data_IF_275672039065
#
_entry.id   IF_275672039065
#
_cell.length_a   1.000
_cell.length_b   1.000
_cell.length_c   1.000
_cell.angle_alpha   90.00
_cell.angle_beta   90.00
_cell.angle_gamma   90.00
#
_symmetry.space_group_name_H-M   'P 1'
#
loop_
_entity.id
_entity.type
_entity.pdbx_description
1 polymer ?
#
# COMPACT_ATOMS: atom_id res chain seq x y z
N UNK A 1 -4.46 -36.92 -13.42
CA UNK A 1 -3.78 -36.41 -12.36
C UNK A 1 -4.09 -34.92 -12.09
N UNK A 2 -4.30 -34.35 -10.57
CA UNK A 2 -4.97 -33.25 -10.50
C UNK A 2 -3.36 -32.41 -9.73
N UNK A 3 -2.95 -31.60 -10.59
CA UNK A 3 -2.05 -30.51 -10.32
C UNK A 3 -2.16 -29.90 -8.95
N UNK A 4 -1.57 -30.17 -7.61
CA UNK A 4 -2.25 -29.12 -6.68
C UNK A 4 -0.93 -28.01 -6.62
N UNK A 5 -1.37 -27.02 -6.92
CA UNK A 5 -0.11 -25.76 -7.23
C UNK A 5 0.07 -25.45 -5.50
N UNK A 6 0.83 -25.29 -5.12
CA UNK A 6 1.26 -24.63 -4.18
C UNK A 6 1.00 -23.69 -4.21
N UNK A 7 0.50 -22.73 -2.81
CA UNK A 7 -0.01 -20.93 -3.27
C UNK A 7 1.18 -20.39 -2.70
N UNK A 8 1.97 -19.23 -3.20
CA UNK A 8 3.30 -18.61 -3.11
C UNK A 8 2.28 -17.79 -1.55
N UNK A 9 3.46 -17.36 -0.89
CA UNK A 9 3.29 -16.96 0.30
C UNK A 9 3.76 -15.19 -0.24
N UNK A 10 2.15 -14.91 0.07
CA UNK A 10 2.06 -13.23 -0.31
C UNK A 10 2.73 -12.41 0.97
N UNK A 11 3.54 -11.76 0.60
CA UNK A 11 3.94 -10.26 1.88
C UNK A 11 2.78 -9.31 2.25
N UNK A 12 2.95 -9.49 3.55
CA UNK A 12 2.24 -8.23 3.60
C UNK A 12 2.69 -7.35 3.65
N UNK A 13 1.58 -6.19 2.73
CA UNK A 13 2.12 -5.12 2.89
C UNK A 13 2.31 -4.00 3.97
N UNK A 14 3.27 -2.95 3.76
CA UNK A 14 3.65 -1.85 5.08
C UNK A 14 2.68 -1.64 5.72
N UNK A 15 3.05 -0.64 6.23
CA UNK A 15 1.97 0.51 7.21
C UNK A 15 2.03 1.47 6.28
N UNK A 16 0.67 1.56 5.56
CA UNK A 16 0.49 2.54 4.78
C UNK A 16 -0.66 3.39 4.94
N UNK A 17 -1.12 4.62 4.65
CA UNK A 17 -2.54 5.06 4.72
C UNK A 17 -2.57 5.68 3.41
N UNK A 18 -3.80 5.84 2.87
CA UNK A 18 -4.41 6.11 1.74
C UNK A 18 -5.28 7.05 2.22
N UNK A 19 -4.83 8.13 1.68
CA UNK A 19 -5.57 9.02 1.55
C UNK A 19 -6.51 9.46 0.44
N UNK A 20 -7.76 9.34 0.33
CA UNK A 20 -8.99 9.58 -0.48
C UNK A 20 -8.85 11.03 -0.95
N UNK A 21 -8.69 11.97 -1.87
CA UNK A 21 -8.54 13.12 -1.97
C UNK A 21 -10.24 13.31 -2.92
N UNK A 22 -10.89 14.77 -2.84
CA UNK A 22 -12.00 14.73 -4.13
C UNK A 22 -11.51 15.16 -5.29
N UNK A 23 -11.82 14.19 -6.04
CA UNK A 23 -11.78 14.33 -7.48
C UNK A 23 -12.93 14.86 -8.49
N UNK A 24 -12.98 15.59 -9.43
CA UNK A 24 -13.59 15.43 -10.21
C UNK A 24 -13.88 14.05 -11.19
N UNK A 25 -15.19 13.69 -11.46
CA UNK A 25 -15.47 12.42 -11.89
C UNK A 25 -14.99 12.50 -13.37
N UNK A 26 -14.14 11.71 -13.66
CA UNK A 26 -13.85 11.06 -14.68
C UNK A 26 -14.99 10.80 -16.25
N UNK A 27 -14.77 11.35 -16.69
CA UNK A 27 -15.55 11.36 -18.42
C UNK A 27 -15.49 9.85 -18.94
N UNK A 28 -16.94 9.52 -19.60
CA UNK A 28 -16.34 8.06 -20.26
C UNK A 28 -15.28 7.80 -20.84
N UNK A 29 -15.28 6.52 -20.87
CA UNK A 29 -13.94 6.13 -22.19
C UNK A 29 -12.69 6.54 -21.38
N UNK A 30 -12.45 6.86 -20.32
CA UNK A 30 -10.70 7.97 -20.18
C UNK A 30 -10.58 7.52 -18.81
N UNK A 31 -9.32 6.33 -19.05
CA UNK A 31 -8.81 6.11 -17.79
C UNK A 31 -7.93 7.00 -17.03
N UNK A 32 -8.71 6.54 -15.75
CA UNK A 32 -7.89 6.92 -14.54
C UNK A 32 -6.71 6.27 -13.91
N UNK A 33 -5.51 7.10 -13.91
CA UNK A 33 -3.98 6.72 -13.30
C UNK A 33 -3.84 7.62 -12.14
N UNK A 34 -3.74 7.15 -11.17
CA UNK A 34 -3.67 7.53 -9.47
C UNK A 34 -1.92 7.12 -9.04
N UNK A 35 -1.60 8.55 -8.76
CA UNK A 35 -0.13 7.45 -7.50
C UNK A 35 -0.50 8.23 -6.05
N UNK A 36 0.17 7.20 -5.33
CA UNK A 36 0.17 7.70 -3.76
C UNK A 36 1.18 7.06 -3.64
N UNK A 37 2.28 8.43 -3.03
CA UNK A 37 3.25 8.24 -1.87
C UNK A 37 2.84 8.48 -0.60
N UNK A 38 3.37 7.27 0.04
CA UNK A 38 3.59 7.62 1.26
C UNK A 38 4.78 7.30 2.16
N UNK A 39 5.60 8.70 2.55
CA UNK A 39 6.50 8.44 3.14
C UNK A 39 7.20 8.39 4.92
N UNK A 40 7.21 8.00 5.45
CA UNK A 40 7.55 8.48 7.31
C UNK A 40 9.13 8.69 7.23
N UNK A 41 9.41 9.82 6.81
CA UNK A 41 11.07 9.97 7.37
C UNK A 41 11.50 9.79 8.90
N UNK A 42 10.58 10.34 9.54
CA UNK A 42 10.90 9.91 11.37
C UNK A 42 9.58 8.79 11.60
N UNK A 43 9.62 7.74 12.42
CA UNK A 43 8.74 7.17 12.83
C UNK A 43 9.00 5.94 13.58
N UNK A 44 8.12 5.18 14.12
CA UNK A 44 8.48 4.48 15.07
C UNK A 44 9.53 3.07 14.59
N UNK A 45 10.46 2.57 15.75
CA UNK A 45 11.67 1.70 15.17
C UNK A 45 11.35 0.02 15.72
N UNK A 46 9.57 0.04 16.26
CA UNK A 46 9.63 -0.92 17.10
C UNK A 46 8.06 -1.21 16.85
N UNK A 47 7.86 -2.50 17.70
CA UNK A 47 6.51 -2.71 17.67
C UNK A 47 5.79 -1.79 18.55
N UNK A 48 4.97 -1.18 18.43
CA UNK A 48 3.93 -0.67 19.18
C UNK A 48 2.84 -0.84 19.48
N UNK A 49 2.28 -0.90 20.28
CA UNK A 49 0.90 -1.46 20.23
C UNK A 49 0.02 -2.65 19.27
N UNK A 50 1.25 -3.33 18.68
CA UNK A 50 0.72 -4.59 17.60
C UNK A 50 0.85 -3.74 15.83
N UNK A 51 1.35 -2.36 16.44
CA UNK A 51 1.87 -1.78 15.32
C UNK A 51 3.47 -2.21 14.45
N UNK A 52 3.51 -2.45 13.27
CA UNK A 52 4.73 -2.31 13.10
C UNK A 52 6.14 -1.08 12.90
N UNK A 53 6.94 -0.85 13.16
CA UNK A 53 7.93 -0.02 12.85
C UNK A 53 8.17 0.79 11.41
N UNK A 54 7.62 1.91 11.51
CA UNK A 54 7.84 2.71 10.24
C UNK A 54 8.55 3.80 9.61
N UNK A 55 9.71 3.40 10.69
CA UNK A 55 10.66 4.59 10.47
C UNK A 55 11.64 4.74 9.27
N UNK A 56 11.65 5.79 8.32
CA UNK A 56 12.08 5.65 7.28
C UNK A 56 11.53 4.51 5.97
N UNK A 57 10.12 4.83 6.32
CA UNK A 57 9.37 3.32 5.37
C UNK A 57 8.85 4.92 4.10
N UNK A 58 8.59 4.11 2.87
CA UNK A 58 8.48 4.48 1.66
C UNK A 58 7.39 3.46 1.17
N UNK A 59 6.45 4.23 0.87
CA UNK A 59 5.74 2.96 0.35
C UNK A 59 4.92 3.57 -1.15
N UNK A 60 4.72 3.01 -2.66
CA UNK A 60 3.87 3.90 -3.22
C UNK A 60 3.15 3.07 -4.11
N UNK A 61 2.15 3.49 -4.63
CA UNK A 61 0.83 2.75 -5.07
C UNK A 61 0.61 3.63 -6.59
N UNK A 62 0.27 2.60 -7.79
CA UNK A 62 0.32 3.12 -8.92
C UNK A 62 -1.21 2.79 -9.51
#
# INVERSE_FOLDING_TARGET
MCALSVASRAAAQDLFEIQVYPYETVAPGVTMFEFHTNFTPSGSKGVEDGVYGNNRQFHETL
#
